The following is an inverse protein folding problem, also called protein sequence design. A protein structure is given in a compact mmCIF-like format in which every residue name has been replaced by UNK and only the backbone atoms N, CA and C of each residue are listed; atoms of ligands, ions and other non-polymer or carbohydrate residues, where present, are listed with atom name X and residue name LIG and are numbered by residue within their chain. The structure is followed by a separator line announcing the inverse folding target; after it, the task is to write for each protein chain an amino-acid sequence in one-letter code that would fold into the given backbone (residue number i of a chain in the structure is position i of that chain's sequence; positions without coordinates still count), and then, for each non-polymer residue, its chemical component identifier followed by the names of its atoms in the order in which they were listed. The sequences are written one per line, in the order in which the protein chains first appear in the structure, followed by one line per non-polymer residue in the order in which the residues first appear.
data_IF_046650515786
#
_entry.id   IF_046650515786
#
_cell.length_a   1.000
_cell.length_b   1.000
_cell.length_c   1.000
_cell.angle_alpha   90.00
_cell.angle_beta   90.00
_cell.angle_gamma   90.00
#
_symmetry.space_group_name_H-M   'P 1'
#
loop_
_entity.id
_entity.type
_entity.pdbx_description
1 polymer ?
#
# COMPACT_ATOMS: atom_id res chain seq x y z
N UNK A 1 12.44 -23.16 4.03
CA UNK A 1 13.11 -23.80 5.26
C UNK A 1 12.60 -23.34 6.70
N UNK A 2 13.83 -22.08 6.64
CA UNK A 2 14.13 -21.38 8.03
C UNK A 2 12.45 -20.70 8.58
N UNK A 3 11.80 -19.63 7.86
CA UNK A 3 10.25 -19.04 7.66
C UNK A 3 9.32 -20.59 7.91
N UNK A 4 9.06 -21.48 7.28
CA UNK A 4 8.39 -22.43 7.60
C UNK A 4 8.54 -23.29 8.98
N UNK A 5 10.11 -23.59 9.57
CA UNK A 5 10.12 -24.30 10.94
C UNK A 5 9.42 -23.04 11.94
N UNK A 6 10.00 -21.63 12.37
CA UNK A 6 9.55 -20.42 12.39
C UNK A 6 7.66 -20.56 12.67
N UNK A 7 7.28 -20.78 11.64
CA UNK A 7 5.80 -20.87 11.63
C UNK A 7 5.12 -22.06 12.27
N UNK A 8 6.09 -23.28 12.17
CA UNK A 8 5.27 -24.67 12.53
C UNK A 8 5.57 -24.63 14.08
N UNK A 9 6.75 -23.98 14.09
CA UNK A 9 6.87 -24.05 16.01
C UNK A 9 6.37 -22.92 16.69
N UNK A 10 5.18 -22.06 15.55
CA UNK A 10 5.18 -21.03 16.61
C UNK A 10 4.30 -21.09 17.64
N UNK A 11 4.36 -20.89 19.17
CA UNK A 11 3.78 -20.62 20.11
C UNK A 11 2.69 -19.63 20.05
N UNK A 12 0.95 -19.50 19.77
CA UNK A 12 0.83 -18.45 19.99
C UNK A 12 0.37 -18.24 21.17
N UNK A 13 0.33 -17.07 21.75
CA UNK A 13 0.64 -16.40 23.24
C UNK A 13 -1.28 -15.69 23.09
N UNK A 14 -2.23 -15.59 23.98
CA UNK A 14 -3.29 -14.37 24.18
C UNK A 14 -2.66 -12.89 24.46
N UNK A 15 -3.28 -11.78 24.26
CA UNK A 15 -3.31 -10.74 24.58
C UNK A 15 -4.68 -9.87 24.67
N UNK A 16 -4.66 -8.66 25.54
CA UNK A 16 -5.86 -8.13 25.53
C UNK A 16 -5.82 -6.27 25.27
N UNK A 17 -6.87 -6.42 24.30
CA UNK A 17 -7.00 -4.96 23.70
C UNK A 17 -8.05 -4.26 24.03
N UNK A 18 -8.15 -2.90 25.12
CA UNK A 18 -8.67 -2.12 25.65
C UNK A 18 -8.79 -1.13 24.44
N UNK A 19 -10.20 -1.07 24.19
CA UNK A 19 -10.86 0.12 23.55
C UNK A 19 -11.92 0.74 24.17
N UNK A 20 -12.23 2.38 23.57
CA UNK A 20 -13.52 2.89 24.23
C UNK A 20 -14.19 3.39 22.99
N UNK A 21 -15.32 3.61 23.16
CA UNK A 21 -16.03 4.03 21.93
C UNK A 21 -16.57 5.68 22.70
N UNK A 22 -16.65 6.72 21.79
CA UNK A 22 -16.88 8.23 21.88
C UNK A 22 -18.20 8.14 20.48
N UNK A 23 -18.85 9.01 20.77
CA UNK A 23 -19.71 9.49 19.88
C UNK A 23 -19.97 11.04 19.95
N UNK A 24 -19.93 11.46 18.81
CA UNK A 24 -20.23 13.29 18.83
C UNK A 24 -21.13 12.91 17.77
N UNK A 25 -22.57 13.67 17.45
CA UNK A 25 -23.18 13.98 16.35
C UNK A 25 -23.81 12.60 15.93
N UNK A 26 -23.76 12.08 14.47
CA UNK A 26 -24.18 10.97 13.88
C UNK A 26 -22.72 9.68 14.01
N UNK A 27 -21.48 10.31 14.52
CA UNK A 27 -20.42 9.88 13.99
C UNK A 27 -19.71 9.32 15.52
N UNK A 28 -19.46 7.82 15.28
CA UNK A 28 -18.66 6.91 15.87
C UNK A 28 -17.08 6.92 15.78
N UNK A 29 -16.50 6.75 17.30
CA UNK A 29 -15.04 6.52 16.87
C UNK A 29 -14.39 6.01 18.01
N UNK A 30 -13.68 4.93 17.66
CA UNK A 30 -13.03 3.91 18.60
C UNK A 30 -11.96 4.54 18.57
N UNK A 31 -11.37 4.41 20.00
CA UNK A 31 -9.92 5.14 20.85
C UNK A 31 -9.53 3.63 21.48
N UNK A 32 -8.31 3.31 21.18
CA UNK A 32 -7.51 2.31 21.62
C UNK A 32 -6.01 2.28 22.76
N UNK A 33 -6.46 1.80 23.90
CA UNK A 33 -5.18 2.18 24.76
C UNK A 33 -3.92 1.83 23.85
N UNK A 34 -2.83 2.65 24.06
CA UNK A 34 -1.51 2.55 22.98
C UNK A 34 -0.93 1.00 23.69
N UNK A 35 -0.93 0.31 24.41
CA UNK A 35 -0.08 -0.66 24.29
C UNK A 35 -1.53 -1.98 25.01
N UNK A 36 -0.92 -3.13 24.25
CA UNK A 36 -2.22 -4.14 24.46
C UNK A 36 -1.24 -5.56 25.91
N UNK A 37 -2.25 -5.33 26.27
CA UNK A 37 -2.13 -6.54 27.53
C UNK A 37 -1.60 -7.60 27.45
N UNK A 38 -0.43 -8.13 28.02
CA UNK A 38 0.85 -9.50 28.14
C UNK A 38 -0.56 -9.82 28.95
N UNK A 39 -0.97 -9.32 30.24
CA UNK A 39 -1.68 -10.20 31.14
C UNK A 39 -2.93 -9.81 31.09
N UNK A 40 -4.07 -10.90 31.44
CA UNK A 40 -5.51 -11.06 32.02
C UNK A 40 -5.94 -10.32 33.21
N UNK A 41 -5.36 -10.22 34.14
CA UNK A 41 -5.42 -9.65 35.14
C UNK A 41 -5.27 -8.21 35.08
N UNK A 42 -4.39 -7.53 34.61
CA UNK A 42 -3.78 -6.45 34.44
C UNK A 42 -5.01 -5.64 33.78
N UNK A 43 -4.92 -6.54 32.08
CA UNK A 43 -6.34 -5.98 31.21
C UNK A 43 -7.81 -6.00 32.26
N UNK A 44 -7.82 -6.61 33.01
CA UNK A 44 -9.35 -6.78 33.83
C UNK A 44 -9.06 -5.54 34.41
N UNK A 45 -8.25 -5.27 35.40
CA UNK A 45 -8.26 -4.26 36.08
C UNK A 45 -8.49 -2.97 35.66
N UNK A 46 -7.51 -2.44 34.39
CA UNK A 46 -7.47 -1.31 33.66
C UNK A 46 -9.14 -1.07 32.72
N UNK A 47 -9.68 -2.74 32.47
CA UNK A 47 -11.10 -2.23 31.75
C UNK A 47 -12.55 -1.85 33.03
N UNK A 48 -11.87 -2.56 34.24
CA UNK A 48 -13.14 -2.50 35.12
C UNK A 48 -13.05 -0.79 35.93
N UNK A 49 -11.81 -0.25 35.74
CA UNK A 49 -11.65 1.26 35.75
C UNK A 49 -13.09 2.36 34.89
N UNK A 50 -13.14 1.63 33.96
CA UNK A 50 -14.10 2.54 32.90
C UNK A 50 -15.63 1.75 33.09
N UNK A 51 -16.25 2.93 33.71
CA UNK A 51 -17.43 2.54 33.39
C UNK A 51 -18.83 3.42 32.52
N UNK A 52 -20.04 3.30 32.45
CA UNK A 52 -20.94 3.58 31.72
C UNK A 52 -21.00 5.92 31.93
N UNK A 53 -20.54 5.82 33.46
CA UNK A 53 -20.67 7.78 33.34
C UNK A 53 -19.13 8.09 33.34
N UNK A 54 -18.03 7.17 32.96
CA UNK A 54 -16.80 7.42 32.46
C UNK A 54 -16.85 8.86 31.16
N UNK A 55 -15.76 9.90 31.86
CA UNK A 55 -16.32 11.04 31.00
C UNK A 55 -14.40 10.75 30.24
N UNK A 56 -14.13 11.02 28.60
CA UNK A 56 -12.74 11.57 28.30
C UNK A 56 -12.52 12.51 27.89
N UNK A 57 -11.53 13.02 28.19
CA UNK A 57 -10.86 14.68 28.01
C UNK A 57 -10.17 14.35 26.61
N UNK A 58 -10.37 14.88 25.88
CA UNK A 58 -9.30 15.03 24.19
C UNK A 58 -8.10 15.88 24.56
N UNK A 59 -7.09 14.91 24.78
CA UNK A 59 -5.96 15.96 25.20
C UNK A 59 -4.94 16.45 23.55
N UNK A 60 -5.39 15.79 22.45
CA UNK A 60 -4.99 16.02 21.23
C UNK A 60 -5.57 15.84 20.30
N UNK A 61 -5.27 16.94 19.02
CA UNK A 61 -5.66 16.56 17.78
C UNK A 61 -5.23 17.50 16.98
N UNK A 62 -4.80 16.22 16.51
CA UNK A 62 -3.45 16.14 15.09
C UNK A 62 -3.88 16.02 13.43
N UNK A 63 -4.36 16.99 12.66
CA UNK A 63 -4.35 16.85 11.50
C UNK A 63 -2.88 16.87 10.38
N UNK A 64 -2.83 16.03 9.67
CA UNK A 64 -2.12 16.42 8.60
C UNK A 64 -2.10 16.19 7.37
N UNK A 65 -2.21 16.82 5.98
CA UNK A 65 -2.10 16.56 5.15
C UNK A 65 -0.47 15.33 4.71
N UNK A 66 -1.30 14.35 4.17
CA UNK A 66 -0.05 13.69 3.74
C UNK A 66 -0.01 13.11 2.45
N UNK A 67 0.64 13.00 1.41
CA UNK A 67 1.08 13.11 0.12
C UNK A 67 1.93 11.38 0.14
N UNK A 68 0.85 10.35 -0.09
CA UNK A 68 1.59 9.33 -1.31
C UNK A 68 1.99 8.88 -2.67
N UNK A 69 3.09 9.32 -2.73
CA UNK A 69 3.39 9.26 -4.21
C UNK A 69 3.39 8.36 -5.32
N UNK A 70 2.98 8.65 -6.41
CA UNK A 70 2.85 7.58 -7.39
C UNK A 70 3.49 6.55 -7.19
N UNK A 71 3.86 5.38 -8.14
CA UNK A 71 4.47 4.59 -8.15
C UNK A 71 5.56 4.34 -9.13
N UNK A 72 7.04 4.23 -9.08
CA UNK A 72 7.61 4.28 -10.31
C UNK A 72 6.82 3.08 -11.18
N UNK A 73 7.41 3.46 -12.75
CA UNK A 73 7.13 2.21 -13.73
C UNK A 73 7.42 0.93 -13.17
N UNK A 74 7.21 -0.08 -13.54
CA UNK A 74 7.89 -1.24 -14.00
C UNK A 74 8.88 -1.78 -14.18
N UNK A 75 9.75 -2.78 -13.69
CA UNK A 75 10.94 -3.46 -13.92
C UNK A 75 9.99 -4.72 -14.01
N UNK A 76 10.86 -5.94 -14.20
CA UNK A 76 10.60 -7.06 -14.59
C UNK A 76 10.11 -7.85 -12.52
N UNK A 77 10.70 -7.28 -11.94
CA UNK A 77 10.54 -7.44 -11.07
C UNK A 77 9.03 -7.61 -10.21
N UNK A 78 8.93 -6.09 -9.82
CA UNK A 78 8.23 -5.49 -9.89
C UNK A 78 6.95 -5.73 -10.29
N UNK A 79 6.59 -5.94 -11.51
CA UNK A 79 5.65 -6.59 -12.67
C UNK A 79 5.41 -8.13 -12.00
N UNK A 80 6.43 -8.87 -11.88
CA UNK A 80 5.98 -10.29 -11.68
C UNK A 80 5.11 -10.09 -10.08
N UNK A 81 6.10 -9.37 -8.89
CA UNK A 81 4.64 -9.17 -8.13
C UNK A 81 3.61 -9.00 -7.86
N UNK A 82 3.27 -7.80 -8.32
CA UNK A 82 1.97 -7.30 -8.73
C UNK A 82 0.95 -8.46 -9.81
N UNK A 83 1.29 -9.27 -10.17
CA UNK A 83 1.34 -10.01 -11.17
C UNK A 83 0.32 -10.62 -10.39
N UNK A 84 1.48 -11.58 -9.27
CA UNK A 84 1.32 -12.40 -8.11
C UNK A 84 0.21 -11.84 -7.18
N UNK A 85 0.34 -11.12 -6.56
CA UNK A 85 -0.41 -9.84 -5.29
C UNK A 85 -1.80 -10.00 -6.12
N UNK A 86 -1.86 -9.92 -7.24
CA UNK A 86 -3.37 -9.13 -7.83
C UNK A 86 -4.34 -10.22 -8.76
N UNK A 87 -3.74 -10.94 -9.45
CA UNK A 87 -3.85 -11.87 -10.36
C UNK A 87 -3.09 -13.46 -10.11
N UNK A 88 -2.53 -13.76 -9.20
CA UNK A 88 -2.06 -15.32 -8.67
C UNK A 88 -1.08 -15.78 -9.82
N UNK A 89 -0.74 -14.48 -11.00
CA UNK A 89 0.71 -15.64 -11.81
C UNK A 89 1.94 -15.85 -11.35
N UNK A 90 2.55 -16.94 -11.20
CA UNK A 90 3.81 -16.99 -10.78
C UNK A 90 4.44 -16.36 -11.92
N UNK A 91 5.87 -15.93 -11.17
CA UNK A 91 7.00 -14.69 -11.63
C UNK A 91 7.00 -15.05 -12.80
N UNK A 92 7.49 -16.95 -13.37
CA UNK A 92 8.03 -17.52 -14.26
C UNK A 92 7.13 -17.56 -15.14
N UNK A 93 6.06 -17.05 -15.00
CA UNK A 93 4.49 -17.37 -15.72
C UNK A 93 4.16 -15.72 -16.28
N UNK A 94 4.73 -14.94 -15.37
CA UNK A 94 4.40 -13.45 -16.04
C UNK A 94 5.53 -13.02 -16.95
N UNK A 95 6.70 -13.13 -17.00
CA UNK A 95 7.65 -13.36 -17.06
C UNK A 95 7.59 -13.68 -18.91
N UNK A 96 7.02 -15.09 -18.86
CA UNK A 96 6.47 -15.71 -20.36
C UNK A 96 5.50 -15.09 -21.38
N UNK A 97 4.76 -14.28 -20.66
CA UNK A 97 3.85 -13.54 -21.03
C UNK A 97 3.66 -12.48 -21.06
N UNK A 98 4.74 -11.70 -20.84
CA UNK A 98 5.91 -10.35 -20.72
C UNK A 98 6.70 -10.80 -22.21
N UNK A 99 7.30 -11.66 -22.08
CA UNK A 99 7.87 -11.81 -23.65
C UNK A 99 7.31 -11.75 -24.84
N UNK A 100 5.79 -12.73 -24.60
CA UNK A 100 5.12 -12.91 -25.79
C UNK A 100 4.84 -11.16 -26.30
N UNK A 101 4.30 -10.29 -25.21
CA UNK A 101 3.61 -9.06 -25.44
C UNK A 101 4.91 -8.10 -26.01
N UNK A 102 6.01 -8.73 -25.84
CA UNK A 102 7.00 -7.72 -26.60
C UNK A 102 7.39 -8.24 -28.05
N UNK A 103 7.12 -9.68 -28.30
CA UNK A 103 7.82 -10.19 -29.59
C UNK A 103 6.03 -9.92 -30.33
N UNK A 104 5.02 -9.43 -29.80
CA UNK A 104 4.04 -8.59 -30.79
C UNK A 104 3.94 -7.14 -30.27
N UNK A 105 5.46 -6.68 -29.92
CA UNK A 105 5.72 -5.28 -30.29
C UNK A 105 4.58 -4.78 -29.42
N UNK A 106 4.08 -5.07 -28.56
CA UNK A 106 3.14 -4.27 -27.64
C UNK A 106 3.69 -3.71 -26.28
N UNK A 107 5.13 -3.65 -25.67
CA UNK A 107 5.38 -3.40 -24.61
C UNK A 107 7.36 -3.54 -25.23
N UNK A 108 8.03 -2.51 -24.64
CA UNK A 108 9.00 -2.54 -24.09
C UNK A 108 9.89 -3.72 -23.96
N UNK A 109 11.18 -3.76 -24.02
CA UNK A 109 12.08 -5.36 -23.39
C UNK A 109 11.37 -5.69 -21.78
N UNK A 110 11.18 -6.98 -21.93
CA UNK A 110 10.50 -6.93 -20.61
C UNK A 110 11.99 -7.70 -19.72
N UNK A 111 12.73 -8.03 -20.13
CA UNK A 111 13.72 -8.17 -18.73
C UNK A 111 14.67 -6.87 -18.63
N UNK A 112 14.08 -6.08 -17.83
CA UNK A 112 14.67 -4.96 -17.47
C UNK A 112 15.07 -4.96 -15.92
N UNK A 113 15.91 -4.03 -15.37
CA UNK A 113 15.91 -3.96 -13.67
C UNK A 113 15.98 -2.47 -13.71
N UNK A 114 15.05 -1.57 -14.48
CA UNK A 114 15.24 -0.19 -14.32
C UNK A 114 14.06 0.24 -14.21
N UNK A 115 13.27 1.32 -13.24
CA UNK A 115 12.01 1.90 -13.70
C UNK A 115 12.07 3.03 -14.17
N UNK A 116 12.85 3.46 -14.83
CA UNK A 116 13.56 4.81 -15.24
C UNK A 116 12.79 4.56 -16.57
N UNK A 117 13.03 5.92 -16.89
CA UNK A 117 12.74 6.08 -18.64
C UNK A 117 13.80 7.62 -18.75
N UNK A 118 14.82 7.32 -20.06
CA UNK A 118 14.75 8.52 -20.42
C UNK A 118 14.04 9.88 -20.43
N UNK A 119 14.90 11.15 -21.43
CA UNK A 119 13.59 12.28 -21.54
C UNK A 119 13.60 12.03 -22.69
N UNK A 120 14.11 11.78 -23.78
CA UNK A 120 13.79 11.12 -25.21
C UNK A 120 12.51 10.41 -25.62
N UNK A 121 12.70 9.26 -24.39
CA UNK A 121 11.45 8.26 -24.22
C UNK A 121 10.38 9.42 -23.77
N UNK A 122 10.51 9.88 -22.61
CA UNK A 122 9.59 10.77 -21.85
C UNK A 122 8.85 11.62 -23.29
N UNK A 123 9.16 12.24 -23.76
CA UNK A 123 8.72 12.81 -25.05
C UNK A 123 7.85 11.97 -25.71
N UNK A 124 7.58 10.81 -25.85
CA UNK A 124 6.66 10.24 -26.65
C UNK A 124 5.53 9.70 -25.69
N UNK A 125 5.57 9.67 -24.65
CA UNK A 125 4.53 9.65 -23.39
C UNK A 125 3.56 9.81 -23.24
N UNK A 126 3.22 11.49 -23.47
CA UNK A 126 2.17 12.03 -23.77
C UNK A 126 1.00 11.18 -25.22
N UNK A 127 1.72 11.19 -25.87
CA UNK A 127 0.89 10.15 -27.04
C UNK A 127 0.63 8.88 -26.72
N UNK A 128 1.53 7.68 -25.81
CA UNK A 128 1.02 6.70 -25.14
C UNK A 128 -0.04 6.54 -24.27
N UNK A 129 -0.10 7.79 -23.33
CA UNK A 129 -1.13 7.94 -22.35
C UNK A 129 -2.31 8.06 -22.99
N UNK A 130 -2.36 9.35 -24.32
CA UNK A 130 -3.61 9.06 -25.11
C UNK A 130 -4.28 7.87 -25.60
N UNK A 131 -3.03 7.27 -25.94
CA UNK A 131 -3.86 5.65 -26.51
C UNK A 131 -4.51 5.07 -25.29
N UNK A 132 -3.62 4.92 -24.42
CA UNK A 132 -4.05 4.04 -23.07
C UNK A 132 -5.20 4.73 -22.41
N UNK A 133 -5.55 5.81 -22.27
CA UNK A 133 -6.72 6.53 -21.29
C UNK A 133 -7.98 6.02 -22.52
N UNK A 134 -7.81 5.38 -23.58
CA UNK A 134 -9.13 5.39 -24.46
C UNK A 134 -9.41 3.81 -24.19
N UNK A 135 -8.66 3.03 -23.67
CA UNK A 135 -8.63 1.38 -23.70
C UNK A 135 -10.11 1.29 -22.58
N UNK A 136 -10.51 0.33 -22.92
CA UNK A 136 -12.18 -0.56 -22.01
C UNK A 136 -11.77 -0.21 -20.39
N UNK A 137 -10.58 -0.28 -20.29
CA UNK A 137 -9.79 -0.97 -18.63
C UNK A 137 -9.95 0.59 -18.02
N UNK A 138 -9.11 1.32 -18.55
CA UNK A 138 -9.38 3.36 -18.09
C UNK A 138 -9.66 4.66 -18.77
N UNK A 139 -11.22 3.92 -19.47
CA UNK A 139 -11.83 4.59 -20.07
C UNK A 139 -12.71 6.56 -18.87
N UNK A 140 -13.10 5.16 -17.80
CA UNK A 140 -13.63 6.05 -16.68
C UNK A 140 -12.21 7.21 -16.29
N UNK A 141 -11.07 6.58 -16.03
CA UNK A 141 -10.39 7.39 -15.36
C UNK A 141 -9.56 8.55 -16.30
N UNK A 142 -9.95 7.97 -17.47
CA UNK A 142 -9.61 8.91 -18.68
C UNK A 142 -9.98 10.18 -18.83
N UNK A 143 -11.26 9.89 -18.24
CA UNK A 143 -12.21 11.08 -18.63
C UNK A 143 -11.40 12.47 -17.76
N UNK A 144 -10.78 12.53 -16.80
CA UNK A 144 -10.44 13.26 -15.81
C UNK A 144 -8.39 13.30 -16.12
N UNK A 145 -8.19 12.68 -16.69
CA UNK A 145 -6.93 12.57 -16.86
C UNK A 145 -6.53 13.35 -17.61
N UNK A 146 -5.76 14.45 -16.48
CA UNK A 146 -4.80 15.57 -17.05
C UNK A 146 -3.11 15.29 -18.30
N UNK A 147 -3.11 15.02 -19.07
CA UNK A 147 -1.54 15.26 -20.30
C UNK A 147 -0.94 16.07 -19.90
N UNK A 148 -1.35 17.57 -19.51
CA UNK A 148 -0.36 18.48 -19.75
C UNK A 148 0.13 18.86 -18.46
N UNK A 149 -0.48 17.97 -17.07
CA UNK A 149 0.74 18.06 -15.87
C UNK A 149 1.38 16.41 -15.63
N UNK A 150 1.91 15.89 -16.19
CA UNK A 150 2.30 14.79 -15.91
C UNK A 150 3.47 14.17 -14.51
N UNK A 151 3.48 13.59 -13.99
CA UNK A 151 3.99 13.16 -13.11
C UNK A 151 5.46 13.06 -13.80
N UNK A 152 6.74 13.49 -13.11
CA UNK A 152 7.96 13.04 -14.00
C UNK A 152 9.17 12.19 -13.11
N UNK A 153 8.39 11.94 -11.94
CA UNK A 153 9.03 11.00 -11.17
C UNK A 153 9.81 9.80 -11.39
N UNK A 154 9.43 9.17 -12.48
CA UNK A 154 10.06 7.85 -13.22
C UNK A 154 10.65 8.46 -14.78
N UNK A 155 11.44 9.45 -14.67
CA UNK A 155 11.99 10.33 -15.48
C UNK A 155 13.47 10.32 -15.06
N UNK A 156 14.47 9.70 -15.37
CA UNK A 156 15.81 10.41 -14.79
C UNK A 156 16.82 8.98 -15.77
N UNK A 157 17.63 9.76 -16.44
CA UNK A 157 18.96 8.63 -17.90
C UNK A 157 19.69 7.75 -16.90
N UNK A 158 20.06 8.89 -15.86
CA UNK A 158 21.13 7.99 -14.99
C UNK A 158 20.93 6.84 -14.12
N UNK A 159 19.42 6.63 -13.87
CA UNK A 159 18.93 5.42 -13.42
C UNK A 159 18.68 4.09 -14.30
N UNK A 160 18.85 4.58 -15.79
CA UNK A 160 18.50 3.44 -16.62
C UNK A 160 19.62 3.19 -17.09
N UNK A 161 19.88 1.73 -16.82
CA UNK A 161 20.43 0.69 -16.96
C UNK A 161 20.43 -0.26 -18.42
N UNK A 162 20.55 -1.40 -18.53
CA UNK A 162 20.60 -1.87 -19.77
C UNK A 162 19.37 -1.51 -20.51
N UNK A 163 18.25 -1.36 -20.25
CA UNK A 163 16.79 -1.03 -20.78
C UNK A 163 16.12 0.06 -19.83
N UNK A 164 15.55 0.44 -20.59
CA UNK A 164 14.35 1.24 -19.50
C UNK A 164 13.34 0.86 -19.18
N UNK A 165 12.55 1.53 -18.11
CA UNK A 165 11.48 0.55 -17.59
C UNK A 165 10.39 -0.18 -18.82
N UNK A 166 9.32 -0.77 -17.86
CA UNK A 166 8.28 -1.58 -18.45
C UNK A 166 7.36 -0.42 -19.37
N UNK A 167 7.05 -0.31 -21.06
CA UNK A 167 5.84 0.57 -20.79
C UNK A 167 5.54 -0.18 -22.09
N UNK A 168 4.14 0.84 -22.45
CA UNK A 168 3.33 -0.30 -23.90
C UNK A 168 4.35 0.67 -24.91
N UNK A 169 4.28 0.68 -26.45
CA UNK A 169 4.52 0.58 -27.72
C UNK A 169 3.26 1.80 -28.19
N UNK A 170 2.31 1.66 -27.55
CA UNK A 170 1.05 2.49 -28.48
C UNK A 170 0.71 1.84 -29.63
N UNK A 171 1.33 0.13 -29.65
CA UNK A 171 0.74 -0.37 -30.78
C UNK A 171 -0.94 -0.51 -30.24
N UNK A 172 -1.76 -1.22 -30.83
CA UNK A 172 -3.37 -1.46 -30.38
C UNK A 172 -3.08 -3.16 -30.48
N UNK A 173 -3.67 -3.22 -29.03
CA UNK A 173 -3.58 -4.66 -28.58
C UNK A 173 -4.85 -5.43 -28.84
N UNK A 174 -4.53 -6.28 -30.09
CA UNK A 174 -5.60 -7.51 -31.12
C UNK A 174 -5.28 -8.71 -30.51
N UNK A 175 -6.06 -9.51 -30.64
CA UNK A 175 -6.43 -11.42 -30.75
C UNK A 175 -5.57 -11.56 -28.92
N UNK A 176 -5.21 -10.97 -27.64
CA UNK A 176 -4.59 -10.79 -26.96
C UNK A 176 -5.41 -12.37 -26.03
N UNK A 177 -4.79 -13.15 -25.36
CA UNK A 177 -5.38 -14.71 -24.61
C UNK A 177 -6.18 -13.18 -23.17
N UNK A 178 -6.43 -14.04 -22.41
CA UNK A 178 -6.80 -13.47 -20.92
C UNK A 178 -5.82 -13.33 -20.06
N UNK A 179 -5.09 -13.73 -20.25
CA UNK A 179 -3.86 -13.75 -19.42
C UNK A 179 -2.73 -12.48 -20.07
N UNK A 180 -2.24 -12.58 -21.26
CA UNK A 180 -1.86 -11.56 -21.78
C UNK A 180 -2.51 -10.29 -21.78
N UNK A 181 -3.95 -9.76 -21.41
CA UNK A 181 -4.50 -9.29 -21.71
C UNK A 181 -4.52 -8.49 -20.27
N UNK A 182 -4.44 -9.72 -19.24
CA UNK A 182 -4.14 -9.02 -17.74
C UNK A 182 -2.41 -8.74 -17.46
N UNK A 183 -1.79 -9.05 -18.15
CA UNK A 183 -0.25 -8.39 -17.72
C UNK A 183 -0.14 -7.45 -18.90
N UNK A 184 -0.75 -7.00 -19.82
CA UNK A 184 -0.96 -5.67 -20.80
C UNK A 184 -1.14 -4.75 -19.84
N UNK A 185 -2.44 -5.12 -19.39
CA UNK A 185 -3.37 -3.56 -18.48
C UNK A 185 -2.78 -3.81 -17.14
N UNK A 186 -2.07 -4.59 -16.47
CA UNK A 186 -0.82 -4.05 -15.73
C UNK A 186 0.26 -3.05 -15.59
N UNK A 187 1.02 -3.25 -16.91
CA UNK A 187 2.46 -3.13 -17.32
C UNK A 187 0.95 -1.15 -18.05
N UNK A 188 0.21 -1.25 -18.95
CA UNK A 188 -0.39 0.21 -19.52
C UNK A 188 -0.84 1.13 -18.21
N UNK A 189 -1.79 0.40 -16.57
CA UNK A 189 -1.88 0.99 -16.05
C UNK A 189 -1.13 1.41 -15.19
N UNK A 190 0.20 0.50 -14.76
CA UNK A 190 1.24 1.37 -14.00
C UNK A 190 1.70 2.71 -14.69
N UNK A 191 1.93 2.36 -15.98
CA UNK A 191 2.01 3.87 -16.52
C UNK A 191 1.12 5.03 -16.52
N UNK A 192 0.08 4.72 -16.54
CA UNK A 192 -1.27 5.97 -16.07
C UNK A 192 -0.60 6.49 -14.31
N UNK A 193 -0.69 5.41 -13.71
CA UNK A 193 -0.01 5.38 -11.96
C UNK A 193 0.92 6.18 -12.15
N UNK A 194 1.93 5.91 -12.48
CA UNK A 194 3.22 6.57 -12.58
C UNK A 194 2.97 8.40 -13.04
N UNK A 195 2.51 8.47 -14.10
CA UNK A 195 2.47 9.42 -14.86
C UNK A 195 1.15 10.48 -14.02
N UNK A 196 0.70 9.92 -13.33
CA UNK A 196 -0.50 10.54 -11.91
C UNK A 196 -0.36 11.00 -11.21
N UNK A 197 -0.99 12.17 -10.40
CA UNK A 197 -1.04 13.35 -9.39
C UNK A 197 -0.62 12.44 -8.60
N UNK A 198 0.35 12.65 -7.41
CA UNK A 198 0.18 11.93 -6.24
C UNK A 198 -1.04 11.96 -5.47
N UNK A 199 -1.54 10.78 -4.72
CA UNK A 199 -2.52 10.72 -3.73
C UNK A 199 -2.24 11.44 -2.30
N UNK A 200 -3.30 12.23 -2.29
CA UNK A 200 -3.64 13.43 -1.08
C UNK A 200 -4.62 12.74 0.02
N UNK A 201 -4.29 12.89 1.44
CA UNK A 201 -4.75 12.21 2.41
C UNK A 201 -4.76 13.12 3.50
N UNK A 202 -6.07 13.41 4.21
CA UNK A 202 -6.19 13.81 5.49
C UNK A 202 -5.73 12.78 6.64
N UNK A 203 -5.28 12.96 7.33
CA UNK A 203 -4.43 11.91 8.23
C UNK A 203 -4.89 12.60 9.47
N UNK A 204 -5.87 12.09 10.52
CA UNK A 204 -6.18 12.71 11.93
C UNK A 204 -5.77 11.49 13.41
N UNK A 205 -5.17 11.74 13.80
CA UNK A 205 -4.73 11.66 14.89
C UNK A 205 -5.22 12.19 16.12
N UNK A 206 -5.84 11.61 17.31
CA UNK A 206 -6.29 12.35 18.61
C UNK A 206 -5.70 11.21 19.69
N UNK A 207 -5.60 11.89 20.67
CA UNK A 207 -5.29 11.52 21.93
C UNK A 207 -5.80 11.73 22.87
N UNK A 208 -6.21 10.81 24.13
CA UNK A 208 -7.63 11.20 24.91
C UNK A 208 -7.07 10.71 26.15
N UNK A 209 -7.66 11.36 27.37
CA UNK A 209 -7.40 10.34 28.80
C UNK A 209 -8.90 9.96 29.13
N UNK A 210 -9.15 9.08 29.77
CA UNK A 210 -10.35 8.56 30.39
C UNK A 210 -9.73 7.39 32.00
N UNK A 211 -10.17 7.84 33.13
CA UNK A 211 -9.54 7.27 34.38
C UNK A 211 -8.59 6.88 34.62
N UNK A 212 -7.68 8.16 34.01
CA UNK A 212 -6.02 8.59 34.36
C UNK A 212 -5.09 7.58 33.22
N UNK A 213 -6.39 6.97 32.33
CA UNK A 213 -5.35 6.11 30.71
C UNK A 213 -5.53 6.61 29.54
N UNK A 214 -4.21 6.53 29.51
CA UNK A 214 -4.15 6.84 27.76
C UNK A 214 -5.06 6.17 26.38
N UNK A 215 -5.74 6.95 25.79
CA UNK A 215 -6.16 5.96 24.26
C UNK A 215 -5.85 6.96 23.20
N UNK A 216 -5.82 6.64 22.49
CA UNK A 216 -5.11 6.52 20.95
C UNK A 216 -6.37 6.16 19.08
N UNK A 217 -6.83 7.04 19.04
CA UNK A 217 -7.44 6.92 17.72
C UNK A 217 -6.93 7.66 16.38
N UNK A 218 -6.46 6.76 15.41
CA UNK A 218 -5.69 7.66 13.84
C UNK A 218 -6.61 6.91 12.83
N UNK A 219 -7.01 7.92 11.75
CA UNK A 219 -7.84 7.79 10.48
C UNK A 219 -7.12 7.99 9.60
N UNK A 220 -7.16 7.82 8.37
CA UNK A 220 -6.73 8.83 7.61
C UNK A 220 -7.76 8.69 6.41
N UNK A 221 -8.14 9.95 5.43
CA UNK A 221 -9.74 10.05 4.43
C UNK A 221 -8.34 9.89 3.16
N UNK A 222 -8.82 10.02 1.82
CA UNK A 222 -8.63 10.19 0.82
C UNK A 222 -9.21 11.58 0.24
N UNK A 223 -8.33 12.81 0.03
CA UNK A 223 -8.82 13.67 0.06
C UNK A 223 -9.28 13.95 -1.94
N UNK A 224 -7.98 13.45 -1.92
CA UNK A 224 -7.31 13.42 -3.34
C UNK A 224 -6.61 11.75 -3.78
N UNK A 225 -7.69 11.11 -4.64
CA UNK A 225 -7.16 9.88 -5.30
C UNK A 225 -5.73 9.90 -5.94
N UNK A 226 -5.65 10.60 -6.79
CA UNK A 226 -4.59 10.80 -7.71
C UNK A 226 -4.05 9.67 -8.48
N UNK A 227 -3.12 8.81 -8.47
CA UNK A 227 -2.91 7.91 -9.06
C UNK A 227 -3.33 6.52 -8.74
N UNK A 228 -3.88 6.53 -7.50
CA UNK A 228 -4.64 5.01 -6.68
C UNK A 228 -6.27 4.95 -7.38
N UNK A 229 -6.66 6.27 -8.30
CA UNK A 229 -8.13 6.33 -9.40
C UNK A 229 -7.80 5.70 -10.40
N UNK A 230 -6.82 5.07 -10.52
CA UNK A 230 -6.28 4.13 -12.09
C UNK A 230 -7.23 3.00 -11.83
N UNK A 231 -6.81 1.84 -10.88
CA UNK A 231 -7.74 1.03 -10.87
C UNK A 231 -8.23 0.81 -9.57
N UNK A 232 -8.37 1.52 -8.70
CA UNK A 232 -9.76 2.02 -7.89
C UNK A 232 -9.96 0.51 -6.89
N UNK A 233 -8.76 -0.15 -6.49
CA UNK A 233 -8.55 -0.98 -5.86
C UNK A 233 -9.41 -1.00 -4.68
N UNK A 234 -10.22 -1.98 -4.00
CA UNK A 234 -10.90 -2.55 -3.17
C UNK A 234 -9.93 -2.56 -2.01
N UNK A 235 -9.06 -3.05 -2.13
CA UNK A 235 -8.13 -3.39 -1.19
C UNK A 235 -7.08 -2.13 -0.63
N UNK A 236 -7.14 -1.14 -1.80
CA UNK A 236 -6.40 0.01 -1.25
C UNK A 236 -7.51 0.84 -0.42
N UNK A 237 -8.51 0.74 0.06
CA UNK A 237 -9.94 1.86 0.24
C UNK A 237 -10.00 0.83 1.72
N UNK A 238 -9.53 -0.15 1.54
CA UNK A 238 -10.12 -0.94 3.23
C UNK A 238 -9.06 -0.79 4.11
N UNK A 239 -7.49 -0.24 3.74
CA UNK A 239 -6.33 -0.02 4.47
C UNK A 239 -6.47 1.44 4.59
N UNK A 240 -7.30 1.99 4.27
CA UNK A 240 -7.56 3.92 4.80
C UNK A 240 -8.62 3.97 5.52
N UNK A 241 -9.44 3.08 5.39
CA UNK A 241 -10.98 3.59 6.15
C UNK A 241 -10.35 2.86 7.63
N UNK A 242 -10.83 3.79 8.43
CA UNK A 242 -10.99 2.65 9.87
C UNK A 242 -11.66 2.11 10.05
N UNK A 243 -11.33 0.74 10.86
CA UNK A 243 -12.75 0.48 11.35
C UNK A 243 -13.66 0.80 12.01
N UNK A 244 -14.65 1.20 11.95
CA UNK A 244 -15.89 2.11 12.22
C UNK A 244 -16.19 3.08 11.37
N UNK A 245 -17.36 2.76 10.93
CA UNK A 245 -18.16 4.66 10.13
C UNK A 245 -17.72 5.22 9.65
N UNK A 246 -17.07 5.89 8.91
CA UNK A 246 -15.83 6.11 8.36
C UNK A 246 -17.34 7.94 8.55
N UNK A 247 -16.85 8.83 9.66
CA UNK A 247 -16.94 10.19 9.39
C UNK A 247 -16.15 10.80 10.19
N UNK A 248 -15.50 11.98 9.56
CA UNK A 248 -14.89 12.29 10.47
C UNK A 248 -15.32 13.31 11.62
N UNK A 249 -15.77 12.92 12.36
CA UNK A 249 -16.32 13.15 13.68
C UNK A 249 -15.05 14.20 14.33
N UNK A 250 -15.04 15.37 14.54
CA UNK A 250 -13.88 16.06 14.81
C UNK A 250 -14.03 16.12 16.53
N UNK A 251 -13.38 15.69 17.47
CA UNK A 251 -13.47 16.35 18.28
C UNK A 251 -12.64 17.57 19.01
N UNK A 252 -12.53 18.13 19.65
CA UNK A 252 -11.64 19.81 20.03
C UNK A 252 -10.74 19.28 21.15
N UNK A 253 -9.39 19.69 20.97
CA UNK A 253 -8.67 19.40 22.35
C UNK A 253 -9.31 20.30 23.54
N UNK A 254 -9.69 19.70 25.09
CA UNK A 254 -10.19 20.28 26.45
C UNK A 254 -11.56 19.17 25.95
N UNK A 255 -11.79 18.88 24.77
CA UNK A 255 -13.51 18.90 25.05
C UNK A 255 -13.89 17.32 26.27
N UNK A 256 -14.79 17.63 27.07
CA UNK A 256 -15.41 16.30 27.54
C UNK A 256 -16.71 15.66 27.19
N UNK A 257 -16.42 14.66 26.91
CA UNK A 257 -17.14 13.35 26.17
C UNK A 257 -17.48 12.34 26.93
N UNK A 258 -18.74 11.92 27.18
CA UNK A 258 -19.72 10.78 28.32
C UNK A 258 -18.52 9.53 27.07
N UNK A 259 -18.22 8.23 27.96
CA UNK A 259 -18.01 7.21 27.35
C UNK A 259 -19.15 6.66 26.62
N UNK A 260 -19.52 6.13 25.51
CA UNK A 260 -20.85 5.85 24.39
C UNK A 260 -20.46 4.06 25.00
N UNK A 261 -19.67 3.54 25.02
CA UNK A 261 -19.47 2.04 24.84
C UNK A 261 -17.76 1.83 25.34
N UNK A 262 -17.61 0.69 25.91
CA UNK A 262 -16.05 0.00 26.36
C UNK A 262 -15.72 -1.45 26.06
N UNK A 263 -14.72 -1.79 25.69
CA UNK A 263 -14.76 -3.37 25.65
C UNK A 263 -13.03 -3.68 25.55
N UNK A 264 -12.80 -4.73 26.04
CA UNK A 264 -12.10 -5.53 26.35
C UNK A 264 -11.47 -7.01 25.12
N UNK A 265 -10.73 -6.97 24.17
CA UNK A 265 -10.68 -7.64 22.79
C UNK A 265 -9.99 -8.50 23.15
N UNK A 266 -10.35 -10.09 23.36
CA UNK A 266 -8.53 -10.80 23.38
C UNK A 266 -8.14 -11.01 22.08
N UNK A 267 -7.49 -10.91 21.61
CA UNK A 267 -6.71 -11.74 20.45
C UNK A 267 -5.72 -12.45 20.77
N UNK A 268 -4.89 -13.04 19.48
CA UNK A 268 -3.73 -13.88 20.01
C UNK A 268 -2.44 -13.26 18.62
N UNK A 269 -1.35 -13.66 19.16
CA UNK A 269 -0.64 -13.68 18.07
C UNK A 269 -0.34 -14.34 17.07
N UNK A 270 0.09 -14.19 15.69
CA UNK A 270 -0.74 -14.86 14.43
C UNK A 270 1.90 -14.93 14.23
N UNK A 271 1.90 -16.65 13.55
CA UNK A 271 3.45 -16.05 13.30
C UNK A 271 3.65 -15.60 12.13
N UNK A 272 4.57 -15.54 11.89
CA UNK A 272 4.89 -14.46 10.29
C UNK A 272 4.30 -15.19 8.98
N UNK A 273 3.60 -15.08 8.43
CA UNK A 273 2.90 -15.74 7.10
C UNK A 273 4.15 -16.67 5.98
N UNK A 274 4.04 -17.34 5.87
CA UNK A 274 4.79 -18.49 4.90
C UNK A 274 4.94 -17.56 3.48
N UNK A 275 6.51 -17.40 2.64
CA UNK A 275 6.74 -16.39 1.87
C UNK A 275 5.62 -16.68 0.53
N UNK A 276 4.79 -15.63 0.09
CA UNK A 276 4.78 -16.12 -1.69
C UNK A 276 5.68 -15.72 -2.68
N UNK A 277 5.43 -15.56 -3.87
CA UNK A 277 6.29 -15.40 -4.76
C UNK A 277 6.63 -14.02 -4.40
N UNK A 278 5.63 -13.15 -4.81
CA UNK A 278 5.57 -11.35 -4.42
C UNK A 278 6.89 -11.19 -3.25
N UNK A 279 6.30 -11.99 -1.82
CA UNK A 279 7.14 -11.46 -0.70
C UNK A 279 8.07 -12.16 -0.26
N UNK A 280 9.11 -13.44 -1.64
CA UNK A 280 10.03 -13.73 -1.61
C UNK A 280 10.92 -12.61 -2.37
N UNK A 281 10.33 -12.78 -3.35
CA UNK A 281 11.21 -11.95 -4.68
C UNK A 281 11.83 -10.37 -3.87
N UNK A 282 10.36 -10.07 -3.04
CA UNK A 282 10.76 -8.94 -1.94
C UNK A 282 11.97 -8.91 -0.95
N UNK A 283 11.45 -10.36 -0.65
CA UNK A 283 13.26 -10.56 0.34
C UNK A 283 14.21 -10.78 -0.29
N UNK A 284 14.01 -11.32 -1.27
CA UNK A 284 15.61 -11.16 -2.43
C UNK A 284 16.20 -9.91 -2.68
N UNK A 285 15.80 -8.84 -3.12
CA UNK A 285 16.00 -7.26 -3.57
C UNK A 285 16.25 -7.24 -2.08
N UNK A 286 15.82 -7.29 -1.07
CA UNK A 286 16.17 -6.33 0.37
C UNK A 286 16.91 -7.74 1.14
N UNK A 287 17.43 -8.57 0.45
CA UNK A 287 18.61 -9.61 1.46
C UNK A 287 19.43 -8.74 2.37
N UNK A 288 20.07 -7.48 1.94
CA UNK A 288 20.97 -7.03 2.41
C UNK A 288 20.73 -6.55 3.88
N UNK A 289 19.86 -5.95 3.92
CA UNK A 289 19.07 -5.46 5.28
C UNK A 289 19.08 -6.78 6.62
N UNK A 290 19.07 -8.07 6.11
CA UNK A 290 19.04 -8.68 7.65
C UNK A 290 20.47 -9.37 7.76
N UNK A 291 21.47 -8.59 6.07
CA UNK A 291 23.05 -9.25 7.01
C UNK A 291 23.07 -8.30 8.11
N UNK A 292 23.81 -9.13 9.77
CA UNK A 292 24.24 -8.24 10.22
C UNK A 292 25.78 -8.19 10.19
N UNK A 293 26.63 -8.16 9.27
CA UNK A 293 28.21 -7.38 8.32
C UNK A 293 27.69 -6.00 7.85
N UNK A 294 28.56 -4.58 8.32
CA UNK A 294 28.24 -3.67 7.59
C UNK A 294 28.73 -3.90 6.61
N UNK A 295 29.83 -4.45 6.37
CA UNK A 295 30.36 -4.07 4.67
C UNK A 295 30.26 -4.99 4.28
N UNK A 296 29.45 -6.45 3.95
CA UNK A 296 28.88 -7.30 3.35
C UNK A 296 26.98 -6.60 3.17
N UNK A 297 26.40 -5.92 3.75
CA UNK A 297 25.32 -5.75 3.73
C UNK A 297 25.10 -4.37 3.08
N UNK A 298 26.69 -3.35 2.53
CA UNK A 298 26.42 -2.28 2.06
C UNK A 298 26.79 -2.73 0.53
N UNK A 299 27.87 -4.09 0.10
CA UNK A 299 28.44 -4.58 -0.60
C UNK A 299 26.87 -5.09 -1.50
N UNK A 300 26.03 -5.76 -1.23
CA UNK A 300 24.60 -6.11 -1.55
C UNK A 300 23.32 -5.27 -1.36
N UNK A 301 23.48 -4.36 -0.96
CA UNK A 301 22.31 -3.24 -0.56
C UNK A 301 21.52 -3.24 -1.68
N UNK A 302 22.04 -2.91 -3.04
CA UNK A 302 21.76 -1.93 -4.20
C UNK A 302 21.63 -3.60 -5.58
N UNK A 303 22.26 -4.35 -5.32
CA UNK A 303 22.10 -5.61 -5.94
C UNK A 303 21.44 -7.08 -5.84
N UNK A 304 20.56 -7.09 -4.65
CA UNK A 304 19.58 -7.83 -4.35
C UNK A 304 20.47 -10.03 -4.44
N UNK A 305 19.40 -10.53 -4.61
CA UNK A 305 20.25 -11.80 -4.84
C UNK A 305 19.24 -11.90 -6.06
N UNK A 306 19.85 -12.76 -6.99
CA UNK A 306 19.32 -13.03 -8.28
C UNK A 306 19.44 -12.39 -9.63
N UNK A 307 18.90 -12.91 -10.49
CA UNK A 307 18.77 -11.60 -11.71
C UNK A 307 17.44 -11.93 -12.11
N UNK A 308 17.27 -9.98 -12.56
CA UNK A 308 15.89 -10.37 -13.13
C UNK A 308 15.59 -10.80 -14.49
#
# INVERSE_FOLDING_TARGET
CARFKENWNFVSTPYWQLHIALKKDYVHRQFFHPEDFRDKNGAEAAYRRITSDSVVTINKVERKTVFQQAPLLYDLTALQKDCNIHHDLSADKTLSIAQSLYEKKLVSYPRTGSRYIPEDVMAHVPALLEKVITMPWFREYGRTFDLSGLNTRSVDATKVTDHHALIVTGVVPEGLSEAEAVVYEMIAGRMLEAFSPRCEKESLKMECVCEGMDFRSQSAVIVNPGWRAVFSRKEDREKDEPEGNGGTAVFAEGEEIPVMGYGLAQKKTLPRPLYTEATLLTAMENCGKEIADGQAREAVKELGIGTP
#
